data_IF_815586543429
#
_entry.id   IF_815586543429
#
_cell.length_a   1.000
_cell.length_b   1.000
_cell.length_c   1.000
_cell.angle_alpha   90.00
_cell.angle_beta   90.00
_cell.angle_gamma   90.00
#
_symmetry.space_group_name_H-M   'P 1'
#
loop_
_entity.id
_entity.type
_entity.pdbx_description
1 polymer ?
#
# COMPACT_ATOMS: atom_id res chain seq x y z
N UNK A 1 -15.54 14.03 18.40
CA UNK A 1 -16.57 14.27 17.27
C UNK A 1 -17.32 12.71 17.44
N UNK A 2 -16.58 11.73 17.64
CA UNK A 2 -16.91 10.33 17.84
C UNK A 2 -17.72 10.17 19.09
N UNK A 3 -17.25 10.53 20.46
CA UNK A 3 -17.93 10.66 21.55
C UNK A 3 -19.31 11.39 20.95
N UNK A 4 -19.19 12.62 20.39
CA UNK A 4 -20.70 13.29 20.38
C UNK A 4 -21.70 12.39 19.51
N UNK A 5 -20.99 11.53 18.33
CA UNK A 5 -21.92 10.84 17.49
C UNK A 5 -22.41 9.80 18.61
N UNK A 6 -21.25 8.94 19.15
CA UNK A 6 -21.89 7.42 19.95
C UNK A 6 -21.36 7.66 21.38
N UNK A 7 -22.34 8.57 22.03
CA UNK A 7 -22.30 8.88 23.75
C UNK A 7 -21.82 7.49 24.39
N UNK A 8 -22.39 6.19 24.01
CA UNK A 8 -22.46 5.35 25.26
C UNK A 8 -21.58 4.08 24.30
N UNK A 9 -20.43 5.21 23.43
CA UNK A 9 -19.64 4.23 22.68
C UNK A 9 -18.48 3.56 23.42
N UNK A 10 -18.06 2.37 23.68
CA UNK A 10 -16.60 2.44 24.28
C UNK A 10 -15.42 2.42 23.67
N UNK A 11 -14.41 3.98 24.28
CA UNK A 11 -13.68 4.13 22.81
C UNK A 11 -12.42 4.15 23.87
N UNK A 12 -11.29 3.61 23.40
CA UNK A 12 -9.60 3.60 23.90
C UNK A 12 -8.89 4.47 23.46
N UNK A 13 -8.68 5.45 23.95
CA UNK A 13 -7.48 6.47 23.09
C UNK A 13 -6.15 6.14 23.64
N UNK A 14 -5.43 5.85 22.84
CA UNK A 14 -3.85 5.26 22.84
C UNK A 14 -3.27 7.51 23.34
N UNK A 15 -2.46 7.06 24.38
CA UNK A 15 -1.44 8.01 24.80
C UNK A 15 -0.01 7.79 24.53
N UNK A 16 0.58 8.67 24.25
CA UNK A 16 2.20 8.71 24.28
C UNK A 16 2.64 7.71 25.16
N UNK A 17 2.01 7.32 26.59
CA UNK A 17 2.78 6.69 27.46
C UNK A 17 2.38 5.02 27.39
N UNK A 18 1.26 4.88 26.70
CA UNK A 18 1.09 3.44 25.94
C UNK A 18 1.94 3.06 25.49
N UNK A 19 2.85 3.31 24.42
CA UNK A 19 3.72 3.46 23.36
C UNK A 19 4.96 3.22 23.73
N UNK A 20 5.24 3.50 25.11
CA UNK A 20 6.81 2.69 25.67
C UNK A 20 7.20 1.36 25.39
N UNK A 21 8.22 1.12 25.57
CA UNK A 21 8.75 -0.07 25.50
C UNK A 21 8.03 -1.05 26.76
N UNK A 22 7.87 -0.26 27.82
CA UNK A 22 7.45 -1.41 28.88
C UNK A 22 5.71 -1.33 28.84
N UNK A 23 5.21 -0.50 28.40
CA UNK A 23 3.22 0.03 28.62
C UNK A 23 2.70 -0.79 27.14
N UNK A 24 3.27 -0.40 26.01
CA UNK A 24 2.82 -1.14 24.99
C UNK A 24 2.51 -2.74 24.71
N UNK A 25 3.22 -3.31 25.31
CA UNK A 25 2.17 -5.17 25.18
C UNK A 25 1.32 -5.37 25.72
N UNK A 26 1.23 -4.32 27.41
CA UNK A 26 -0.22 -4.11 28.24
C UNK A 26 -1.21 -3.52 27.21
N UNK A 27 -0.73 -2.09 26.49
CA UNK A 27 -1.93 -1.84 25.70
C UNK A 27 -2.60 -2.39 24.85
N UNK A 28 -1.50 -3.72 23.63
CA UNK A 28 -2.28 -4.23 22.92
C UNK A 28 -3.13 -5.29 23.27
N UNK A 29 -2.68 -6.25 24.65
CA UNK A 29 -3.10 -6.90 25.33
C UNK A 29 -4.52 -6.49 26.18
N UNK A 30 -5.01 -5.25 26.20
CA UNK A 30 -5.74 -4.59 26.35
C UNK A 30 -7.02 -4.32 25.60
N UNK A 31 -6.28 -4.25 23.93
CA UNK A 31 -7.28 -4.30 22.95
C UNK A 31 -7.61 -5.51 22.48
N UNK A 32 -6.58 -6.49 22.58
CA UNK A 32 -7.38 -8.25 22.31
C UNK A 32 -8.39 -8.71 23.57
N UNK A 33 -8.16 -8.20 24.73
CA UNK A 33 -8.92 -9.10 26.04
C UNK A 33 -10.13 -8.19 26.14
N UNK A 34 -10.21 -7.19 25.64
CA UNK A 34 -11.48 -6.46 25.91
C UNK A 34 -12.68 -5.56 24.51
N UNK A 35 -13.67 -5.75 24.36
CA UNK A 35 -14.86 -5.27 23.32
C UNK A 35 -14.54 -4.07 23.50
N UNK A 36 -14.05 -3.50 22.65
CA UNK A 36 -13.94 -1.90 22.06
C UNK A 36 -14.80 -1.55 21.38
N UNK A 37 -15.43 -0.53 21.20
CA UNK A 37 -16.37 -0.14 19.80
C UNK A 37 -15.40 0.87 18.80
N UNK A 38 -14.48 1.51 19.56
CA UNK A 38 -13.22 2.31 18.59
C UNK A 38 -12.23 2.29 19.43
N UNK A 39 -11.06 2.13 18.59
CA UNK A 39 -9.76 2.66 19.16
C UNK A 39 -8.94 3.73 18.25
N UNK A 40 -8.08 4.69 19.14
CA UNK A 40 -7.94 5.97 18.11
C UNK A 40 -6.47 5.66 18.60
N UNK A 41 -5.75 6.35 17.88
CA UNK A 41 -4.46 6.16 17.84
C UNK A 41 -3.99 7.12 16.55
N UNK A 42 -2.40 7.59 17.18
CA UNK A 42 -1.76 8.34 15.55
C UNK A 42 -1.00 7.48 14.65
N UNK A 43 -0.95 7.72 13.18
CA UNK A 43 -0.18 7.01 12.69
C UNK A 43 1.31 6.43 13.10
N UNK A 44 1.96 7.24 13.63
CA UNK A 44 3.04 6.73 14.54
C UNK A 44 3.09 5.65 15.51
N UNK A 45 1.98 5.54 16.38
CA UNK A 45 1.51 4.66 17.28
C UNK A 45 1.02 3.40 16.31
N UNK A 46 0.47 3.52 15.78
CA UNK A 46 -0.52 2.52 14.78
C UNK A 46 1.05 1.70 13.95
N UNK A 47 1.90 2.46 13.70
CA UNK A 47 3.50 1.93 13.35
C UNK A 47 4.01 0.91 14.04
N UNK A 48 3.91 0.99 15.36
CA UNK A 48 4.27 0.28 16.20
C UNK A 48 3.95 -0.90 16.78
N UNK A 49 2.59 -1.26 16.07
CA UNK A 49 1.47 -2.58 16.20
C UNK A 49 2.23 -3.66 15.01
N UNK A 50 2.85 -4.72 15.97
CA UNK A 50 3.16 -5.69 15.36
C UNK A 50 2.24 -6.48 14.59
N UNK A 51 2.75 -6.97 13.16
CA UNK A 51 2.05 -7.68 12.28
C UNK A 51 2.17 -8.68 12.20
N UNK A 52 1.26 -9.81 11.46
CA UNK A 52 1.47 -11.52 11.48
C UNK A 52 2.57 -11.65 10.98
N UNK A 53 3.45 -12.56 10.89
CA UNK A 53 4.92 -12.41 10.19
C UNK A 53 4.52 -13.79 9.16
N UNK A 54 3.70 -14.26 9.31
CA UNK A 54 3.39 -15.37 8.23
C UNK A 54 2.48 -14.10 6.95
N UNK A 55 1.60 -13.40 7.59
CA UNK A 55 1.22 -12.35 6.50
C UNK A 55 1.95 -11.39 6.01
N UNK A 56 2.77 -11.08 6.30
CA UNK A 56 4.49 -10.94 5.71
C UNK A 56 5.26 -11.48 5.19
N UNK A 57 5.00 -12.82 5.20
CA UNK A 57 6.37 -13.70 4.49
C UNK A 57 5.21 -13.81 2.86
N UNK A 58 4.12 -13.96 3.16
CA UNK A 58 3.24 -14.56 1.86
C UNK A 58 3.09 -13.18 1.19
N UNK A 59 2.92 -12.00 1.74
CA UNK A 59 2.67 -10.68 1.06
C UNK A 59 4.18 -10.40 0.29
N UNK A 60 5.46 -10.63 1.06
CA UNK A 60 6.87 -10.19 0.33
C UNK A 60 7.31 -10.98 -0.46
N UNK A 61 6.73 -12.45 -0.12
CA UNK A 61 7.06 -13.42 -1.36
C UNK A 61 5.88 -13.31 -2.94
N UNK A 62 5.19 -12.88 -2.60
CA UNK A 62 4.02 -12.62 -3.92
C UNK A 62 4.90 -11.45 -4.28
N UNK A 63 5.54 -10.55 -3.93
CA UNK A 63 6.01 -9.52 -4.77
C UNK A 63 7.74 -10.12 -4.64
N UNK A 64 8.39 -11.05 -4.29
CA UNK A 64 9.63 -11.44 -4.50
C UNK A 64 9.18 -12.41 -6.24
N UNK A 65 8.34 -12.97 -6.13
CA UNK A 65 7.58 -13.95 -7.27
C UNK A 65 7.51 -12.88 -8.55
N UNK A 66 6.88 -11.88 -8.29
CA UNK A 66 6.34 -11.23 -9.26
C UNK A 66 8.12 -10.29 -9.89
N UNK A 67 8.94 -9.65 -9.04
CA UNK A 67 10.46 -9.17 -9.57
C UNK A 67 11.11 -10.42 -10.25
N UNK A 68 11.09 -11.76 -9.73
CA UNK A 68 11.58 -13.19 -10.18
C UNK A 68 10.90 -12.97 -11.59
N UNK A 69 9.90 -13.03 -11.82
CA UNK A 69 9.23 -13.50 -13.24
C UNK A 69 9.71 -11.59 -14.16
N UNK A 70 9.12 -10.87 -13.51
CA UNK A 70 10.27 -9.87 -14.11
C UNK A 70 11.41 -9.85 -14.95
N UNK A 71 12.32 -10.18 -13.92
CA UNK A 71 13.84 -10.60 -14.46
C UNK A 71 14.10 -11.95 -15.28
N UNK A 72 13.50 -12.78 -15.33
CA UNK A 72 12.94 -13.91 -16.21
C UNK A 72 12.35 -13.15 -18.03
N UNK A 73 11.28 -12.45 -17.85
CA UNK A 73 10.88 -12.11 -18.95
C UNK A 73 11.93 -11.22 -19.52
N UNK A 74 12.76 -9.83 -19.26
CA UNK A 74 13.74 -9.32 -19.10
C UNK A 74 14.78 -10.03 -20.04
N UNK A 75 15.25 -11.08 -18.94
CA UNK A 75 16.64 -12.08 -19.86
C UNK A 75 16.77 -12.54 -20.98
N UNK A 76 14.94 -12.81 -21.06
CA UNK A 76 14.84 -13.54 -21.88
C UNK A 76 14.32 -12.83 -23.50
N UNK A 77 14.16 -11.37 -23.74
CA UNK A 77 14.02 -10.50 -24.56
C UNK A 77 15.61 -9.79 -25.02
N UNK A 78 16.53 -10.75 -24.74
CA UNK A 78 18.42 -10.48 -25.33
C UNK A 78 19.32 -9.69 -24.83
N UNK A 79 19.61 -8.52 -26.46
CA UNK A 79 20.15 -7.73 -26.08
C UNK A 79 20.08 -6.10 -26.20
N UNK A 80 18.50 -5.92 -26.36
CA UNK A 80 18.14 -4.67 -26.19
C UNK A 80 17.73 -4.18 -24.62
N UNK A 81 17.99 -5.17 -23.93
CA UNK A 81 17.90 -4.46 -22.55
C UNK A 81 18.48 -3.58 -21.72
N UNK A 82 17.67 -2.32 -21.02
CA UNK A 82 18.66 -1.80 -20.22
C UNK A 82 19.17 -2.27 -19.12
N UNK A 83 20.46 -1.87 -18.92
CA UNK A 83 21.53 -2.76 -17.71
C UNK A 83 20.90 -2.16 -16.54
N UNK A 84 20.42 -0.56 -16.48
CA UNK A 84 19.96 -0.01 -15.33
C UNK A 84 18.76 -0.68 -14.90
N UNK A 85 17.41 -1.30 -15.53
CA UNK A 85 16.68 -1.62 -15.19
C UNK A 85 16.69 -3.28 -14.46
N UNK A 86 17.89 -3.86 -15.20
CA UNK A 86 18.40 -5.59 -14.38
C UNK A 86 18.89 -5.23 -13.30
N UNK A 87 19.85 -4.31 -12.84
CA UNK A 87 20.31 -3.87 -11.92
C UNK A 87 19.19 -3.32 -10.57
N UNK A 88 18.18 -2.61 -11.19
CA UNK A 88 17.02 -2.54 -10.29
C UNK A 88 16.81 -3.40 -9.50
N UNK A 89 16.45 -4.44 -10.96
CA UNK A 89 15.24 -5.54 -10.05
C UNK A 89 16.15 -6.75 -9.11
N UNK A 90 17.26 -7.02 -9.59
CA UNK A 90 17.95 -7.53 -8.79
C UNK A 90 18.18 -7.11 -7.44
N UNK A 91 18.80 -5.80 -7.61
CA UNK A 91 18.98 -5.06 -6.45
C UNK A 91 17.24 -5.23 -5.28
N UNK A 92 16.31 -4.85 -5.97
CA UNK A 92 15.11 -5.36 -5.08
C UNK A 92 14.73 -6.62 -4.92
N UNK A 93 15.40 -8.37 -6.00
CA UNK A 93 15.42 -9.39 -5.19
C UNK A 93 16.22 -9.16 -4.04
N UNK A 94 17.44 -8.91 -4.22
CA UNK A 94 17.89 -9.42 -2.81
C UNK A 94 17.56 -8.39 -1.25
N UNK A 95 17.04 -7.57 -1.46
CA UNK A 95 16.79 -6.69 -0.51
C UNK A 95 15.07 -7.36 0.04
N UNK A 96 14.47 -8.07 -0.95
CA UNK A 96 13.38 -8.51 -0.30
C UNK A 96 13.57 -10.01 0.11
N UNK A 97 14.66 -10.78 -0.36
CA UNK A 97 15.16 -12.33 0.08
C UNK A 97 15.68 -11.88 1.44
N UNK A 98 16.56 -10.64 1.57
CA UNK A 98 16.90 -10.23 3.00
C UNK A 98 16.00 -10.24 4.29
N UNK A 99 14.68 -9.07 3.66
CA UNK A 99 13.76 -9.14 4.86
C UNK A 99 12.97 -10.67 4.66
N UNK A 100 12.75 -11.48 3.50
CA UNK A 100 12.06 -12.90 3.81
C UNK A 100 12.74 -13.52 5.10
N UNK A 101 14.31 -13.61 4.88
CA UNK A 101 14.99 -14.26 5.91
C UNK A 101 14.70 -13.63 7.00
N UNK A 102 14.76 -12.08 7.33
CA UNK A 102 14.58 -12.11 9.20
C UNK A 102 13.08 -12.14 9.37
N UNK A 103 12.24 -12.08 8.43
CA UNK A 103 10.82 -12.50 8.92
C UNK A 103 10.84 -14.31 8.96
N UNK A 104 11.28 -14.67 8.20
CA UNK A 104 11.46 -16.38 8.73
C UNK A 104 12.22 -16.77 10.14
N UNK A 105 13.42 -15.87 10.40
CA UNK A 105 13.75 -16.05 11.59
C UNK A 105 13.33 -15.41 12.99
N UNK A 106 11.91 -14.38 12.29
CA UNK A 106 11.34 -14.00 13.68
C UNK A 106 9.97 -14.61 14.12
N UNK A 107 9.85 -15.92 12.84
CA UNK A 107 8.60 -16.85 13.42
C UNK A 107 9.55 -17.52 14.40
N UNK A 108 10.25 -18.27 13.83
CA UNK A 108 11.10 -19.20 14.45
C UNK A 108 11.58 -18.73 15.75
N UNK A 109 11.74 -17.69 16.31
CA UNK A 109 12.38 -17.13 17.70
C UNK A 109 11.24 -16.59 18.31
N UNK A 110 9.76 -16.81 18.01
CA UNK A 110 8.64 -15.86 18.30
C UNK A 110 7.94 -16.98 19.73
N UNK A 111 8.12 -15.78 20.53
CA UNK A 111 7.38 -16.39 21.95
C UNK A 111 5.96 -16.15 22.01
N UNK A 112 5.26 -16.94 22.52
CA UNK A 112 4.13 -16.82 23.04
C UNK A 112 3.04 -15.43 23.36
N UNK A 113 4.17 -14.45 24.18
CA UNK A 113 3.44 -13.33 24.36
C UNK A 113 3.83 -11.78 23.89
N UNK A 114 4.13 -12.39 22.61
CA UNK A 114 4.06 -11.20 21.05
C UNK A 114 2.65 -11.49 21.14
N UNK A 115 1.67 -10.05 21.03
CA UNK A 115 0.40 -9.68 20.77
C UNK A 115 0.49 -8.70 19.24
N UNK A 116 -0.12 -9.36 18.38
CA UNK A 116 0.06 -8.89 16.91
C UNK A 116 -1.32 -8.63 16.71
N UNK A 117 -1.24 -7.23 15.51
CA UNK A 117 -2.52 -7.06 14.54
C UNK A 117 -3.30 -8.31 14.26
N UNK A 118 -3.29 -9.00 14.13
CA UNK A 118 -4.36 -9.93 13.60
C UNK A 118 -4.87 -10.35 14.93
N UNK A 119 -4.25 -10.59 16.40
CA UNK A 119 -5.14 -11.38 17.24
C UNK A 119 -5.62 -9.99 18.22
N UNK A 120 -5.84 -9.19 17.88
CA UNK A 120 -6.19 -7.70 17.83
C UNK A 120 -7.80 -7.65 17.88
N UNK A 121 -8.19 -8.45 16.74
CA UNK A 121 -9.96 -8.55 16.20
C UNK A 121 -10.05 -7.76 15.75
N UNK A 122 -9.29 -6.53 15.23
CA UNK A 122 -9.68 -4.99 14.46
C UNK A 122 -10.70 -5.86 13.39
N UNK A 123 -11.87 -5.16 13.06
CA UNK A 123 -12.39 -5.58 11.83
C UNK A 123 -12.44 -4.35 10.63
N UNK A 124 -12.44 -3.35 10.95
CA UNK A 124 -11.96 -2.05 10.16
C UNK A 124 -11.13 -1.65 10.42
N UNK A 125 -10.21 -0.27 9.61
CA UNK A 125 -9.32 1.02 9.93
C UNK A 125 -9.73 1.99 9.01
N UNK A 126 -10.57 2.82 9.79
CA UNK A 126 -10.56 4.55 9.09
C UNK A 126 -9.47 5.38 9.32
N UNK A 127 -8.62 5.58 8.00
CA UNK A 127 -7.39 5.99 8.22
C UNK A 127 -7.76 7.47 7.58
N UNK A 128 -7.47 8.57 8.85
CA UNK A 128 -7.52 10.16 8.24
C UNK A 128 -6.37 10.47 7.48
N UNK A 129 -6.13 11.09 7.12
CA UNK A 129 -4.87 12.01 5.92
C UNK A 129 -4.13 10.70 4.97
N UNK A 130 -5.35 9.60 4.46
CA UNK A 130 -4.87 8.53 3.81
C UNK A 130 -3.79 9.08 2.67
N UNK A 131 -3.57 10.16 2.55
CA UNK A 131 -2.29 10.54 1.46
C UNK A 131 -0.92 9.85 1.77
N UNK A 132 -0.60 9.98 3.11
CA UNK A 132 0.72 9.55 3.65
C UNK A 132 1.01 8.46 3.55
N UNK A 133 0.05 7.39 3.24
CA UNK A 133 0.30 6.17 3.23
C UNK A 133 0.32 5.62 1.66
N UNK A 134 0.55 6.79 0.47
CA UNK A 134 0.35 6.60 -1.04
C UNK A 134 2.11 5.80 -1.47
N UNK A 135 2.86 5.65 -0.73
CA UNK A 135 4.05 5.27 -0.97
C UNK A 135 4.39 3.70 -1.00
N UNK A 136 3.60 3.14 -1.25
CA UNK A 136 3.33 1.32 -1.22
C UNK A 136 4.35 0.69 -2.10
N UNK A 137 5.05 -0.03 -2.06
CA UNK A 137 5.58 -0.52 -2.84
C UNK A 137 5.13 -1.39 -3.71
N UNK A 138 5.79 -1.52 -5.12
CA UNK A 138 5.19 -2.17 -5.96
C UNK A 138 6.19 -2.86 -7.10
N UNK A 139 6.10 -3.06 -8.46
CA UNK A 139 7.10 -4.01 -9.27
C UNK A 139 6.85 -3.44 -10.60
N UNK A 140 7.60 -3.04 -11.23
CA UNK A 140 7.46 -2.88 -12.83
C UNK A 140 8.62 -2.79 -13.88
N UNK A 141 8.34 -3.37 -14.68
CA UNK A 141 9.75 -3.61 -16.27
C UNK A 141 9.40 -2.15 -16.64
N UNK A 142 8.82 -1.24 -16.45
CA UNK A 142 9.36 0.14 -16.91
C UNK A 142 9.99 0.74 -16.53
N UNK A 143 11.25 1.42 -17.09
CA UNK A 143 12.34 2.25 -16.43
C UNK A 143 12.31 3.68 -17.10
N UNK A 144 12.67 4.87 -16.50
CA UNK A 144 12.73 6.20 -16.44
C UNK A 144 11.10 6.31 -16.88
N UNK A 145 9.99 5.98 -16.90
CA UNK A 145 9.00 7.20 -17.12
C UNK A 145 8.51 7.89 -16.00
N UNK A 146 8.91 8.71 -16.53
CA UNK A 146 8.05 10.25 -15.34
C UNK A 146 6.87 9.24 -14.70
N UNK A 147 6.85 10.15 -13.51
CA UNK A 147 5.31 9.53 -12.70
C UNK A 147 5.54 7.98 -12.13
N UNK A 148 6.61 7.29 -12.33
CA UNK A 148 6.27 6.26 -11.66
C UNK A 148 6.26 5.92 -10.50
N UNK A 149 7.19 7.09 -9.64
CA UNK A 149 7.36 7.01 -8.39
C UNK A 149 8.60 6.25 -7.72
N UNK A 150 8.88 5.74 -6.39
CA UNK A 150 9.11 5.08 -5.53
C UNK A 150 9.05 3.91 -5.57
N UNK A 151 9.37 2.87 -6.18
CA UNK A 151 8.88 1.61 -6.44
C UNK A 151 9.34 0.44 -4.90
N UNK A 152 10.26 1.14 -4.01
CA UNK A 152 10.75 0.25 -2.51
C UNK A 152 9.75 0.43 -1.97
N UNK A 153 8.92 1.49 -1.72
CA UNK A 153 7.71 2.59 -0.99
C UNK A 153 8.53 2.67 0.25
N UNK A 154 7.40 2.65 1.41
CA UNK A 154 7.75 3.20 2.69
C UNK A 154 7.36 1.75 3.78
N UNK A 155 8.26 1.64 4.84
CA UNK A 155 7.68 0.88 5.88
C UNK A 155 6.00 1.18 6.54
N UNK A 156 6.28 2.42 6.35
CA UNK A 156 4.60 3.12 6.91
C UNK A 156 3.54 2.19 6.03
N UNK A 157 3.28 2.40 4.55
CA UNK A 157 2.86 1.91 3.82
C UNK A 157 2.44 0.65 3.78
N UNK A 158 3.60 -0.06 4.15
CA UNK A 158 4.00 -1.49 4.43
C UNK A 158 3.17 -2.19 5.18
N UNK A 159 3.10 -1.90 6.57
CA UNK A 159 2.18 -1.86 7.95
C UNK A 159 1.23 -1.30 7.68
N UNK A 160 0.54 -0.89 7.23
CA UNK A 160 -0.43 -0.41 6.77
C UNK A 160 -1.43 -1.92 5.61
N UNK A 161 -0.27 -1.82 4.63
CA UNK A 161 -0.94 -3.06 3.81
C UNK A 161 -1.50 -4.36 4.76
N UNK A 162 -0.01 -4.78 5.12
CA UNK A 162 -0.65 -5.97 6.39
C UNK A 162 -1.70 -5.66 6.96
N UNK A 163 -1.94 -4.74 7.75
CA UNK A 163 -3.32 -4.64 8.33
C UNK A 163 -4.53 -4.46 7.65
N UNK A 164 -4.71 -4.18 6.90
CA UNK A 164 -5.57 -4.46 5.73
C UNK A 164 -5.86 -5.56 5.32
N UNK A 165 -5.02 -6.26 4.75
CA UNK A 165 -5.10 -7.72 4.17
C UNK A 165 -5.21 -8.45 5.46
N UNK A 166 -5.02 -8.23 6.59
CA UNK A 166 -5.42 -9.10 7.87
C UNK A 166 -7.15 -9.26 7.84
N UNK A 167 -7.31 -8.08 7.83
CA UNK A 167 -8.89 -7.56 7.70
C UNK A 167 -9.64 -8.45 6.63
N UNK A 168 -9.07 -8.47 5.28
CA UNK A 168 -9.44 -8.75 4.13
C UNK A 168 -9.45 -10.56 3.76
N UNK A 169 -8.08 -11.06 3.95
CA UNK A 169 -8.91 -12.28 4.83
C UNK A 169 -9.00 -12.70 5.32
N UNK A 170 -9.65 -12.49 6.55
CA UNK A 170 -10.68 -12.93 7.76
C UNK A 170 -12.28 -12.98 6.87
N UNK A 171 -12.54 -11.44 6.29
CA UNK A 171 -13.64 -11.03 5.95
C UNK A 171 -13.76 -12.00 4.60
N UNK A 172 -12.78 -12.54 3.85
CA UNK A 172 -12.86 -12.97 2.72
C UNK A 172 -13.46 -11.74 1.22
N UNK A 173 -13.33 -10.50 1.73
CA UNK A 173 -13.95 -9.15 0.67
C UNK A 173 -13.03 -8.20 0.80
N UNK A 174 -13.03 -7.71 -0.29
CA UNK A 174 -11.73 -6.63 -0.25
C UNK A 174 -12.35 -5.33 1.41
N UNK A 175 -13.69 -5.29 1.61
CA UNK A 175 -13.88 -4.77 2.47
C UNK A 175 -12.57 -4.61 4.05
N UNK A 176 -12.24 -3.41 4.65
CA UNK A 176 -11.57 -3.06 5.92
C UNK A 176 -11.09 -2.07 5.94
N UNK A 177 -10.90 -1.09 4.82
CA UNK A 177 -10.54 0.14 5.34
C UNK A 177 -11.57 1.06 4.67
N UNK A 178 -11.14 2.34 5.31
CA UNK A 178 -12.11 3.38 4.66
C UNK A 178 -10.99 4.40 4.77
N UNK A 179 -10.45 5.09 3.53
CA UNK A 179 -9.41 6.04 3.31
C UNK A 179 -10.03 7.41 3.25
N UNK A 180 -9.31 8.50 4.19
CA UNK A 180 -10.13 10.20 4.28
C UNK A 180 -9.23 10.78 4.22
N UNK A 181 -9.34 11.62 2.93
CA UNK A 181 -8.04 12.71 2.20
C UNK A 181 -8.69 13.42 2.21
N UNK A 182 -8.55 14.66 2.62
CA UNK A 182 -9.07 16.22 1.47
C UNK A 182 -7.60 16.68 0.20
N UNK A 183 -6.73 15.82 0.20
CA UNK A 183 -6.12 15.87 -1.04
C UNK A 183 -6.20 15.13 -1.83
N UNK A 184 -7.03 15.76 -3.49
CA UNK A 184 -7.36 14.44 -3.85
C UNK A 184 -5.99 13.44 -4.87
N UNK A 185 -6.27 12.67 -5.49
CA UNK A 185 -5.74 11.94 -5.35
C UNK A 185 -4.86 12.47 -7.21
N UNK A 186 -3.35 12.60 -6.63
CA UNK A 186 -2.76 13.48 -7.80
C UNK A 186 -2.43 12.84 -8.92
N UNK A 187 -2.44 13.39 -9.91
CA UNK A 187 -2.89 13.04 -11.45
C UNK A 187 -1.58 11.79 -11.76
N UNK A 188 -1.44 10.76 -11.16
CA UNK A 188 -0.64 9.98 -10.71
C UNK A 188 -1.03 8.50 -11.35
N UNK A 189 -1.24 7.68 -12.19
CA UNK A 189 -1.48 6.99 -12.83
C UNK A 189 -1.08 5.50 -11.20
N UNK A 190 0.45 5.61 -10.79
CA UNK A 190 1.11 5.08 -10.10
C UNK A 190 -0.19 4.94 -8.73
N UNK A 191 -0.45 6.11 -8.36
CA UNK A 191 -0.73 6.67 -6.92
C UNK A 191 -2.23 5.82 -6.82
N UNK A 192 -3.00 6.57 -8.07
CA UNK A 192 -4.31 5.28 -8.40
C UNK A 192 -4.36 3.91 -8.72
N UNK A 193 -3.70 3.52 -8.69
CA UNK A 193 -3.18 1.58 -8.88
C UNK A 193 -2.62 1.47 -7.76
N UNK A 194 -1.78 1.81 -6.50
CA UNK A 194 -1.70 2.02 -5.17
C UNK A 194 -2.58 1.67 -4.38
N UNK A 195 -4.04 2.80 -4.38
CA UNK A 195 -4.75 2.84 -3.86
C UNK A 195 -5.87 1.66 -3.99
N UNK A 196 -6.03 1.31 -5.31
CA UNK A 196 -6.57 -0.14 -5.16
C UNK A 196 -6.17 -1.60 -4.62
N UNK A 197 -4.75 -1.60 -4.62
CA UNK A 197 -3.93 -2.11 -4.54
C UNK A 197 -4.17 -2.63 -2.99
N UNK A 198 -4.28 -1.70 -2.45
CA UNK A 198 -4.64 -1.50 -0.64
C UNK A 198 -6.14 -1.84 -0.98
N UNK A 199 -7.46 -1.26 -1.64
CA UNK A 199 -8.73 -1.50 -1.01
C UNK A 199 -9.69 -2.32 -1.96
N UNK A 200 -8.76 -3.02 -3.25
CA UNK A 200 -9.67 -3.68 -4.52
C UNK A 200 -8.50 -5.09 -4.69
N UNK A 201 -7.80 -5.79 -4.08
CA UNK A 201 -6.98 -6.76 -4.69
C UNK A 201 -8.09 -7.76 -4.76
N UNK A 202 -9.06 -8.43 -4.45
CA UNK A 202 -10.01 -9.12 -5.44
C UNK A 202 -10.25 -9.33 -6.58
N UNK A 203 -10.62 -7.66 -6.82
CA UNK A 203 -11.06 -6.93 -7.73
C UNK A 203 -10.00 -6.87 -8.98
N UNK A 204 -9.17 -6.21 -8.72
CA UNK A 204 -7.46 -6.39 -9.58
C UNK A 204 -7.14 -7.63 -10.44
N UNK A 205 -7.44 -8.74 -9.11
CA UNK A 205 -7.01 -10.21 -9.66
C UNK A 205 -8.18 -10.85 -10.26
N UNK A 206 -9.45 -10.76 -9.98
CA UNK A 206 -10.56 -10.98 -10.91
C UNK A 206 -10.34 -10.33 -11.77
N UNK A 207 -9.87 -9.14 -12.39
CA UNK A 207 -9.71 -8.79 -13.83
C UNK A 207 -8.28 -9.01 -14.47
N UNK A 208 -7.69 -9.58 -14.15
CA UNK A 208 -5.93 -10.27 -13.97
C UNK A 208 -5.32 -8.93 -14.31
N UNK A 209 -5.25 -7.95 -13.61
CA UNK A 209 -4.88 -6.34 -13.60
C UNK A 209 -3.86 -5.86 -12.02
N UNK A 210 -3.82 -7.05 -11.12
CA UNK A 210 -3.05 -7.00 -9.93
C UNK A 210 -1.67 -6.78 -10.24
N UNK A 211 -1.00 -6.89 -11.28
CA UNK A 211 -0.21 -6.42 -11.67
C UNK A 211 0.01 -4.86 -12.07
N UNK A 212 1.04 -3.87 -11.55
CA UNK A 212 1.23 -2.40 -11.77
C UNK A 212 1.13 -2.34 -13.30
N UNK A 213 2.23 -3.57 -14.04
CA UNK A 213 1.93 -3.40 -15.59
C UNK A 213 1.20 -3.68 -16.21
N UNK A 214 0.09 -4.76 -15.85
CA UNK A 214 -0.93 -5.20 -16.19
C UNK A 214 -1.80 -4.68 -16.51
N UNK A 215 -2.40 -3.46 -15.24
CA UNK A 215 -2.91 -2.37 -14.64
C UNK A 215 -2.66 -1.26 -16.02
N UNK A 216 -1.37 -0.97 -15.94
CA UNK A 216 -0.67 0.14 -16.95
C UNK A 216 -0.88 0.06 -18.39
N UNK A 217 -1.25 -1.30 -19.04
CA UNK A 217 -1.46 -1.66 -19.94
C UNK A 217 -2.56 -1.63 -20.84
N UNK A 218 -3.46 -1.58 -19.54
CA UNK A 218 -5.18 -1.33 -20.30
C UNK A 218 -5.67 0.16 -19.79
N UNK A 219 -4.72 0.88 -18.75
CA UNK A 219 -5.27 2.40 -18.53
C UNK A 219 -4.17 3.71 -18.57
N UNK A 220 -2.91 3.26 -19.12
CA UNK A 220 -1.60 4.07 -19.27
C UNK A 220 -2.13 4.26 -20.90
N UNK A 221 -1.80 5.39 -21.51
CA UNK A 221 -0.74 5.48 -22.41
C UNK A 221 0.54 6.40 -22.10
N UNK A 222 1.75 5.96 -23.05
CA UNK A 222 2.98 6.43 -22.91
C UNK A 222 2.73 7.81 -23.94
N UNK A 223 3.56 8.62 -23.24
CA UNK A 223 3.77 9.32 -24.35
C UNK A 223 5.67 9.77 -24.48
N UNK A 224 6.04 9.78 -25.56
CA UNK A 224 7.42 10.34 -26.03
C UNK A 224 7.80 11.65 -26.09
N UNK A 225 8.57 12.64 -25.04
CA UNK A 225 8.44 14.21 -25.09
C UNK A 225 10.05 14.10 -25.01
N UNK A 226 10.74 15.23 -26.04
CA UNK A 226 12.00 15.94 -25.98
C UNK A 226 12.30 17.06 -24.63
N UNK A 227 13.15 16.94 -23.81
CA UNK A 227 13.57 17.72 -22.97
C UNK A 227 15.19 17.91 -22.88
N UNK A 228 15.56 19.35 -22.63
CA UNK A 228 16.47 19.33 -22.75
C UNK A 228 17.04 19.34 -21.02
N UNK A 229 18.07 18.22 -20.83
CA UNK A 229 18.73 18.12 -19.27
C UNK A 229 19.47 18.81 -18.99
N UNK A 230 19.82 18.86 -17.71
CA UNK A 230 20.78 19.47 -16.98
C UNK A 230 21.96 19.97 -17.68
N UNK A 231 22.25 19.39 -18.65
CA UNK A 231 23.92 19.44 -19.77
C UNK A 231 23.46 19.94 -21.07
N UNK A 232 22.40 20.49 -21.32
CA UNK A 232 21.81 21.60 -22.20
C UNK A 232 21.65 19.88 -23.50
N UNK A 233 21.48 19.09 -23.45
CA UNK A 233 21.47 17.69 -24.30
C UNK A 233 20.12 17.65 -24.76
N UNK A 234 19.41 17.55 -25.63
CA UNK A 234 17.89 16.77 -26.00
C UNK A 234 18.20 15.67 -25.47
N UNK A 235 17.30 15.07 -24.65
CA UNK A 235 16.87 13.77 -24.13
C UNK A 235 15.48 13.48 -24.27
N UNK A 236 14.77 12.06 -24.74
CA UNK A 236 13.93 11.46 -25.21
C UNK A 236 13.35 10.89 -23.46
N UNK A 237 12.35 11.84 -22.77
CA UNK A 237 11.46 11.08 -22.16
C UNK A 237 10.58 9.86 -21.85
N UNK A 238 10.26 8.97 -21.88
CA UNK A 238 8.89 8.49 -21.67
C UNK A 238 7.71 9.09 -20.60
N UNK A 239 6.56 9.25 -20.67
CA UNK A 239 6.05 9.65 -19.69
C UNK A 239 4.45 8.64 -19.87
N UNK A 240 3.93 7.91 -18.48
CA UNK A 240 2.22 7.84 -18.64
C UNK A 240 1.64 9.55 -18.36
N UNK A 241 1.46 10.04 -19.86
CA UNK A 241 1.02 11.22 -19.31
C UNK A 241 -1.23 11.39 -19.61
N UNK A 242 -1.29 9.57 -20.36
CA UNK A 242 -2.77 10.09 -20.27
C UNK A 242 -3.29 8.40 -19.82
N UNK A 243 -4.69 9.03 -19.17
CA UNK A 243 -5.21 7.77 -18.96
C UNK A 243 -5.79 7.17 -20.20
N UNK A 244 -6.27 6.21 -20.63
CA UNK A 244 -7.09 5.60 -21.51
C UNK A 244 -8.48 4.59 -20.67
N UNK A 245 -9.11 4.31 -21.74
CA UNK A 245 -10.35 3.72 -20.90
C UNK A 245 -11.03 4.30 -19.90
N UNK A 246 -11.01 6.23 -19.87
CA UNK A 246 -11.49 7.01 -18.75
C UNK A 246 -12.70 6.26 -18.34
N UNK A 247 -13.59 6.06 -19.00
CA UNK A 247 -15.11 5.86 -18.34
C UNK A 247 -15.23 4.63 -17.67
N UNK A 248 -14.19 3.62 -18.37
CA UNK A 248 -14.44 2.38 -17.42
C UNK A 248 -13.07 2.20 -16.11
N UNK A 249 -12.40 3.76 -16.11
CA UNK A 249 -11.58 3.59 -14.73
C UNK A 249 -11.96 4.20 -13.92
N UNK A 250 -12.89 5.35 -14.37
CA UNK A 250 -13.72 5.94 -13.54
C UNK A 250 -14.88 5.10 -13.21
N UNK A 251 -15.80 4.35 -13.27
CA UNK A 251 -16.57 3.81 -13.09
C UNK A 251 -16.32 2.80 -11.86
N UNK A 252 -14.50 1.94 -12.00
CA UNK A 252 -13.59 1.20 -11.04
C UNK A 252 -13.91 2.05 -9.90
N UNK A 253 -13.23 2.77 -10.31
CA UNK A 253 -13.19 4.32 -8.98
C UNK A 253 -14.38 4.85 -7.69
N UNK A 254 -15.28 4.87 -8.95
CA UNK A 254 -16.57 5.42 -8.03
C UNK A 254 -17.55 4.30 -7.11
N UNK A 255 -17.09 3.26 -7.85
CA UNK A 255 -17.85 2.24 -6.89
C UNK A 255 -17.30 2.05 -5.93
N UNK A 256 -16.05 2.51 -5.19
CA UNK A 256 -15.91 2.58 -3.55
C UNK A 256 -15.67 4.62 -3.58
N UNK A 257 -15.48 5.06 -4.00
CA UNK A 257 -15.18 6.60 -4.02
C UNK A 257 -16.47 7.49 -3.51
N UNK A 258 -16.53 8.29 -2.61
CA UNK A 258 -17.74 9.28 -2.37
C UNK A 258 -16.42 10.09 -2.62
N UNK A 259 -16.77 11.23 -3.43
CA UNK A 259 -16.15 12.37 -3.62
C UNK A 259 -16.66 13.93 -3.56
N UNK A 260 -16.57 14.69 -2.67
CA UNK A 260 -17.41 15.55 -2.54
C UNK A 260 -16.15 17.17 -2.60
N UNK A 261 -16.48 18.19 -3.31
CA UNK A 261 -16.03 19.68 -3.40
C UNK A 261 -16.27 20.09 -2.22
N UNK A 262 -15.44 21.35 -1.86
CA UNK A 262 -15.93 22.64 -1.03
C UNK A 262 -17.36 23.06 -1.19
N UNK A 263 -17.92 23.44 -2.89
CA UNK A 263 -19.82 23.38 -2.75
C UNK A 263 -20.57 22.68 -2.52
N UNK A 264 -19.81 21.29 -2.75
CA UNK A 264 -21.16 20.42 -2.16
C UNK A 264 -21.42 20.12 -0.68
N UNK A 265 -20.26 20.72 0.26
CA UNK A 265 -20.58 20.22 1.18
C UNK A 265 -20.63 21.69 2.26
N UNK A 266 -20.87 23.15 1.25
CA UNK A 266 -21.72 24.21 1.58
C UNK A 266 -20.02 25.04 2.45
N UNK A 267 -19.27 24.40 1.78
CA UNK A 267 -17.99 25.45 2.69
C UNK A 267 -17.17 26.36 1.59
N UNK A 268 -17.35 28.05 1.54
CA UNK A 268 -17.03 28.54 0.48
C UNK A 268 -15.54 28.87 0.90
#
# INVERSE_FOLDING_TARGET
CYRTAYPNAKILYASEKDFTPENRVRFFNNIKNNDYDCVIMSHDQFGKIPQSPELQQRILQAELDTVEENLEVLRSQGKDISRAMLRGLEKRKINLSVKLESIAHAIKSRTDDVVDFKQMGIDHIFVDESHQFKNLMFNTRHDRVAGLGNQDGSQKALNMLYAIRTIQERTGKDLGATFLSGTTISNSLTELYLLFKYLRPKELERQNINSFDAWAAIFAKKSTDFEFSVTNNIVQKERFRYFIKVPELAAFYSEITDYRTAEDVGVD
#
